data_IF_704180646501
#
_entry.id   IF_704180646501
#
_cell.length_a   1.000
_cell.length_b   1.000
_cell.length_c   1.000
_cell.angle_alpha   90.00
_cell.angle_beta   90.00
_cell.angle_gamma   90.00
#
_symmetry.space_group_name_H-M   'P 1'
#
loop_
_entity.id
_entity.type
_entity.pdbx_description
1 polymer ?
#
# COMPACT_ATOMS: atom_id res chain seq x y z
N UNK A 1 -6.47 -25.77 16.58
CA UNK A 1 -6.83 -24.92 18.02
C UNK A 1 -5.79 -25.95 18.78
N UNK A 2 -5.00 -25.19 19.80
CA UNK A 2 -4.33 -25.37 20.91
C UNK A 2 -5.95 -25.26 21.58
N UNK A 3 -6.29 -26.23 22.95
CA UNK A 3 -6.82 -26.61 23.57
C UNK A 3 -6.87 -25.80 24.80
N UNK A 4 -7.22 -24.86 25.16
CA UNK A 4 -6.39 -24.25 26.30
C UNK A 4 -7.06 -24.63 27.67
N UNK A 5 -6.29 -24.58 28.35
CA UNK A 5 -6.60 -25.51 29.84
C UNK A 5 -7.83 -25.35 30.44
N UNK A 6 -8.62 -23.90 30.09
CA UNK A 6 -10.56 -23.58 30.52
C UNK A 6 -11.07 -24.11 29.67
N UNK A 7 -10.84 -24.98 28.72
CA UNK A 7 -11.93 -25.85 27.95
C UNK A 7 -11.89 -27.21 28.56
N UNK A 8 -10.95 -27.70 28.53
CA UNK A 8 -10.67 -28.94 29.21
C UNK A 8 -11.36 -29.19 30.99
N UNK A 9 -11.27 -27.97 31.73
CA UNK A 9 -12.18 -27.41 33.11
C UNK A 9 -13.59 -27.49 32.97
N UNK A 10 -14.41 -27.23 31.59
CA UNK A 10 -15.43 -27.24 30.96
C UNK A 10 -16.04 -28.48 30.97
N UNK A 11 -15.29 -29.23 30.17
CA UNK A 11 -15.69 -30.88 29.34
C UNK A 11 -15.29 -31.41 30.81
N UNK A 12 -15.08 -31.56 31.86
CA UNK A 12 -14.67 -32.29 33.69
C UNK A 12 -16.22 -31.91 34.06
N UNK A 13 -16.53 -30.69 34.20
CA UNK A 13 -17.45 -30.23 35.41
C UNK A 13 -18.95 -30.30 34.06
N UNK A 14 -18.85 -30.67 32.76
CA UNK A 14 -19.71 -31.07 32.10
C UNK A 14 -20.59 -32.42 32.26
N UNK A 15 -18.98 -33.01 32.43
CA UNK A 15 -19.47 -34.69 32.12
C UNK A 15 -19.76 -34.81 33.60
N UNK A 16 -19.07 -34.19 34.78
CA UNK A 16 -19.37 -34.30 36.12
C UNK A 16 -20.75 -34.35 36.38
N UNK A 17 -21.49 -33.21 35.44
CA UNK A 17 -23.05 -32.97 35.74
C UNK A 17 -23.79 -33.74 34.59
N UNK A 18 -23.46 -33.94 33.96
CA UNK A 18 -24.21 -35.67 33.61
C UNK A 18 -24.13 -36.94 33.90
N UNK A 19 -22.86 -37.06 34.67
CA UNK A 19 -22.91 -37.96 35.30
C UNK A 19 -23.73 -38.58 36.46
N UNK A 20 -23.57 -37.43 36.85
CA UNK A 20 -24.57 -36.95 38.30
C UNK A 20 -25.89 -36.81 37.98
N UNK A 21 -26.39 -36.52 36.79
CA UNK A 21 -27.96 -36.37 36.48
C UNK A 21 -28.46 -38.13 35.95
N UNK A 22 -27.56 -38.86 35.66
CA UNK A 22 -27.71 -40.12 35.45
C UNK A 22 -27.97 -41.05 36.41
N UNK A 23 -26.90 -40.62 37.22
CA UNK A 23 -26.98 -41.57 38.72
C UNK A 23 -28.08 -41.24 39.12
N UNK A 24 -28.49 -40.20 39.44
CA UNK A 24 -29.82 -39.76 40.63
C UNK A 24 -31.24 -39.96 39.37
N UNK A 25 -31.56 -40.21 38.22
CA UNK A 25 -31.99 -40.92 37.00
C UNK A 25 -32.47 -42.36 37.57
N UNK A 26 -31.10 -43.02 37.86
CA UNK A 26 -30.59 -44.53 37.71
C UNK A 26 -31.35 -44.59 38.97
N UNK A 27 -31.06 -43.70 40.07
CA UNK A 27 -31.55 -43.78 41.71
C UNK A 27 -33.47 -43.80 41.83
N UNK A 28 -33.50 -42.55 41.48
CA UNK A 28 -34.91 -42.75 40.94
C UNK A 28 -36.15 -43.80 40.13
N UNK A 29 -35.40 -44.49 39.11
CA UNK A 29 -35.87 -45.75 38.77
C UNK A 29 -36.26 -46.92 39.01
N UNK A 30 -34.93 -46.86 39.86
CA UNK A 30 -34.82 -48.02 40.82
C UNK A 30 -35.76 -48.63 41.48
N UNK A 31 -36.72 -49.14 41.56
CA UNK A 31 -38.00 -49.91 42.59
C UNK A 31 -36.94 -50.91 44.00
N UNK A 32 -35.52 -51.31 43.95
CA UNK A 32 -35.23 -52.07 44.56
C UNK A 32 -34.48 -51.69 46.08
N UNK A 33 -34.32 -49.64 45.86
CA UNK A 33 -33.66 -48.78 46.62
C UNK A 33 -35.00 -48.01 47.54
N UNK A 34 -36.09 -48.47 46.95
CA UNK A 34 -37.55 -47.57 47.42
C UNK A 34 -38.53 -48.43 48.48
N UNK A 35 -37.86 -49.55 49.47
CA UNK A 35 -38.47 -49.79 50.44
C UNK A 35 -38.52 -49.06 51.25
N UNK A 36 -39.69 -48.63 51.47
CA UNK A 36 -40.72 -47.74 52.74
C UNK A 36 -40.21 -47.04 54.06
N UNK A 37 -39.26 -46.69 53.79
CA UNK A 37 -38.47 -45.49 54.75
C UNK A 37 -38.72 -44.07 54.88
N UNK A 38 -39.21 -43.45 55.78
CA UNK A 38 -39.69 -42.04 56.11
C UNK A 38 -38.83 -41.40 55.12
N UNK A 39 -36.94 -41.85 55.30
CA UNK A 39 -36.20 -40.88 54.67
C UNK A 39 -36.41 -40.78 53.04
N UNK A 40 -36.54 -42.32 52.62
CA UNK A 40 -36.83 -42.49 50.93
C UNK A 40 -38.32 -41.03 50.51
N UNK A 41 -38.85 -41.37 51.12
CA UNK A 41 -39.81 -40.74 50.67
C UNK A 41 -39.77 -38.89 50.74
N UNK A 42 -39.25 -38.77 51.51
CA UNK A 42 -38.44 -36.90 52.12
C UNK A 42 -37.33 -36.88 50.94
N UNK A 43 -36.62 -38.00 50.43
CA UNK A 43 -35.75 -37.70 49.60
C UNK A 43 -36.18 -37.87 48.40
N UNK A 44 -37.18 -38.47 47.64
CA UNK A 44 -38.18 -38.36 46.39
C UNK A 44 -38.78 -37.18 46.36
N UNK A 45 -39.39 -36.57 47.38
CA UNK A 45 -40.19 -35.06 47.03
C UNK A 45 -39.06 -34.11 47.26
N UNK A 46 -37.73 -34.46 47.66
CA UNK A 46 -36.87 -33.43 47.57
C UNK A 46 -35.73 -33.66 46.39
N UNK A 47 -36.27 -34.71 45.22
CA UNK A 47 -35.18 -35.08 44.38
C UNK A 47 -35.08 -33.95 43.51
N UNK A 48 -35.91 -33.33 43.02
CA UNK A 48 -36.07 -32.41 42.09
C UNK A 48 -35.19 -31.25 42.55
N UNK A 49 -35.09 -30.54 43.79
CA UNK A 49 -34.64 -29.46 44.38
C UNK A 49 -33.31 -29.95 44.74
N UNK A 50 -33.13 -30.95 45.25
CA UNK A 50 -31.70 -31.60 44.78
C UNK A 50 -30.50 -31.72 43.68
N UNK A 51 -31.61 -32.30 42.73
CA UNK A 51 -30.89 -31.65 41.09
C UNK A 51 -31.00 -30.37 40.65
N UNK A 52 -31.90 -29.78 40.68
CA UNK A 52 -31.87 -28.23 40.01
C UNK A 52 -30.49 -27.23 41.07
N UNK A 53 -30.82 -28.10 42.54
CA UNK A 53 -29.47 -27.11 43.14
C UNK A 53 -28.21 -27.73 43.40
N UNK A 54 -27.81 -28.87 42.56
CA UNK A 54 -26.48 -29.34 42.62
C UNK A 54 -25.85 -29.44 40.99
N UNK A 55 -26.79 -30.62 40.13
CA UNK A 55 -26.56 -30.43 38.62
C UNK A 55 -26.91 -29.01 37.69
N UNK A 56 -27.49 -28.05 38.76
CA UNK A 56 -27.90 -26.56 37.55
C UNK A 56 -26.53 -25.79 37.92
N UNK A 57 -26.07 -25.64 38.96
CA UNK A 57 -24.79 -25.23 39.51
C UNK A 57 -23.74 -25.33 38.62
N UNK A 58 -23.35 -26.91 38.66
CA UNK A 58 -22.53 -27.42 37.28
C UNK A 58 -22.67 -27.39 35.83
N UNK A 59 -23.68 -27.34 35.46
CA UNK A 59 -24.61 -26.49 34.20
C UNK A 59 -24.06 -25.22 33.82
N UNK A 60 -24.52 -24.34 35.46
CA UNK A 60 -24.42 -22.85 34.76
C UNK A 60 -22.80 -22.68 34.94
N UNK A 61 -21.98 -22.92 35.87
CA UNK A 61 -20.22 -22.65 36.06
C UNK A 61 -20.19 -23.26 34.39
N UNK A 62 -20.51 -24.64 34.42
CA UNK A 62 -20.13 -25.16 32.53
C UNK A 62 -20.19 -24.17 31.50
N UNK A 63 -21.10 -23.41 31.41
CA UNK A 63 -22.09 -22.72 31.01
C UNK A 63 -21.36 -21.03 30.43
N UNK A 64 -21.01 -20.62 31.83
CA UNK A 64 -20.22 -19.73 32.41
C UNK A 64 -19.10 -19.57 31.43
N UNK A 65 -17.73 -20.88 32.02
CA UNK A 65 -16.68 -20.74 31.43
C UNK A 65 -17.01 -21.14 29.68
N UNK A 66 -17.25 -21.66 29.50
CA UNK A 66 -18.00 -21.43 27.75
C UNK A 66 -18.44 -20.30 26.86
N UNK A 67 -18.72 -19.32 28.06
CA UNK A 67 -19.55 -18.17 27.47
C UNK A 67 -18.05 -17.08 27.35
N UNK A 68 -17.49 -17.49 28.40
CA UNK A 68 -15.90 -16.65 28.17
C UNK A 68 -15.21 -16.97 27.08
N UNK A 69 -14.92 -18.34 27.40
CA UNK A 69 -14.26 -19.15 25.69
C UNK A 69 -15.06 -18.43 24.33
N UNK A 70 -15.84 -18.65 24.77
CA UNK A 70 -16.46 -18.12 23.70
C UNK A 70 -16.12 -16.34 23.06
N UNK A 71 -16.84 -15.73 23.77
CA UNK A 71 -16.05 -14.15 24.14
C UNK A 71 -14.67 -13.99 23.63
N UNK A 72 -14.21 -14.65 24.20
CA UNK A 72 -12.09 -14.44 24.23
C UNK A 72 -11.91 -14.72 22.26
N UNK A 73 -12.97 -15.70 22.04
CA UNK A 73 -12.38 -16.22 20.79
C UNK A 73 -12.97 -15.37 19.36
N UNK A 74 -14.33 -14.82 20.04
CA UNK A 74 -15.27 -13.80 19.37
C UNK A 74 -13.93 -12.68 19.03
N UNK A 75 -13.66 -12.26 20.28
CA UNK A 75 -12.91 -10.78 20.64
C UNK A 75 -11.17 -10.67 19.57
N UNK A 76 -10.84 -12.26 19.56
CA UNK A 76 -9.64 -12.53 18.28
C UNK A 76 -10.06 -12.45 17.01
N UNK A 77 -11.44 -13.21 16.92
CA UNK A 77 -12.43 -13.10 15.56
C UNK A 77 -12.10 -11.42 15.17
N UNK A 78 -12.78 -10.95 15.66
CA UNK A 78 -13.08 -9.41 15.36
C UNK A 78 -11.50 -9.01 14.82
N UNK A 79 -10.75 -8.90 15.62
CA UNK A 79 -9.95 -8.23 15.81
C UNK A 79 -9.29 -8.45 14.27
N UNK A 80 -8.86 -10.08 13.75
CA UNK A 80 -8.26 -10.40 12.58
C UNK A 80 -9.56 -9.80 11.52
N UNK A 81 -10.56 -10.08 11.61
CA UNK A 81 -11.78 -9.47 10.81
C UNK A 81 -11.45 -8.19 10.49
N UNK A 82 -11.14 -7.36 11.44
CA UNK A 82 -10.59 -5.97 11.49
C UNK A 82 -9.62 -5.51 10.51
N UNK A 83 -8.76 -6.19 10.49
CA UNK A 83 -7.64 -6.02 10.11
C UNK A 83 -7.75 -6.55 8.36
N UNK A 84 -8.18 -7.57 8.39
CA UNK A 84 -8.91 -8.12 7.02
C UNK A 84 -9.83 -6.63 6.37
N UNK A 85 -10.63 -6.55 7.16
CA UNK A 85 -11.49 -5.70 5.80
C UNK A 85 -10.99 -3.98 6.36
N UNK A 86 -9.45 -3.62 6.90
CA UNK A 86 -8.85 -2.19 7.05
C UNK A 86 -8.19 -2.53 5.50
N UNK A 87 -7.47 -3.86 5.15
CA UNK A 87 -6.72 -4.41 3.84
C UNK A 87 -7.59 -4.05 2.51
N UNK A 88 -9.12 -4.42 2.82
CA UNK A 88 -9.78 -4.89 1.82
C UNK A 88 -10.34 -3.25 1.55
N UNK A 89 -10.48 -2.16 2.30
CA UNK A 89 -10.54 -0.83 2.00
C UNK A 89 -9.37 0.01 1.37
N UNK A 90 -8.40 -0.67 1.72
CA UNK A 90 -7.71 -0.18 0.88
C UNK A 90 -7.28 -0.18 -0.31
N UNK A 91 -7.17 -1.92 -0.76
CA UNK A 91 -7.47 -2.61 -1.57
C UNK A 91 -8.64 -2.27 -2.61
N UNK A 92 -9.29 -1.56 -2.15
CA UNK A 92 -10.32 -0.90 -3.14
C UNK A 92 -10.10 -0.01 -3.15
N UNK A 93 -9.61 1.11 -2.77
CA UNK A 93 -9.43 2.18 -2.67
C UNK A 93 -8.59 2.70 -3.96
N UNK A 94 -7.45 1.87 -3.58
CA UNK A 94 -6.41 1.67 -4.41
C UNK A 94 -6.75 1.50 -6.03
N UNK A 95 -7.63 -0.24 -6.30
CA UNK A 95 -7.75 -0.29 -7.79
C UNK A 95 -9.02 0.71 -8.17
N UNK A 96 -9.69 1.68 -7.71
CA UNK A 96 -10.41 2.50 -8.07
C UNK A 96 -9.63 3.23 -8.59
N UNK A 97 -8.29 3.96 -7.83
CA UNK A 97 -7.28 4.78 -8.30
C UNK A 97 -6.48 4.43 -9.70
N UNK A 98 -6.35 2.64 -9.67
CA UNK A 98 -5.57 2.85 -10.77
C UNK A 98 -6.68 2.58 -12.41
N UNK A 99 -8.35 1.97 -12.10
CA UNK A 99 -8.97 2.36 -13.24
C UNK A 99 -9.06 3.29 -13.17
N UNK A 100 -9.47 4.57 -12.49
CA UNK A 100 -9.62 5.98 -13.11
C UNK A 100 -8.09 6.02 -14.11
N UNK A 101 -7.10 5.98 -13.54
CA UNK A 101 -5.87 6.67 -14.46
C UNK A 101 -6.82 7.00 -15.74
N UNK A 102 -6.96 5.38 -16.50
CA UNK A 102 -7.35 5.41 -18.06
C UNK A 102 -8.11 7.16 -18.02
N UNK A 103 -9.27 7.11 -17.57
CA UNK A 103 -9.97 8.18 -17.55
C UNK A 103 -9.17 9.66 -16.90
N UNK A 104 -8.38 9.88 -16.53
CA UNK A 104 -7.33 10.51 -16.58
C UNK A 104 -6.50 11.30 -17.72
N UNK A 105 -6.24 9.92 -18.43
CA UNK A 105 -5.45 10.01 -19.32
C UNK A 105 -6.21 9.97 -20.86
N UNK A 106 -7.36 10.14 -20.66
CA UNK A 106 -8.32 10.40 -21.49
C UNK A 106 -8.73 11.36 -22.15
N UNK A 107 -8.69 12.33 -20.47
CA UNK A 107 -9.15 13.54 -20.32
C UNK A 107 -7.50 14.09 -20.60
N UNK A 108 -6.82 14.27 -20.32
CA UNK A 108 -5.26 14.88 -20.58
C UNK A 108 -5.04 15.36 -22.28
N UNK A 109 -5.26 13.81 -22.86
CA UNK A 109 -4.92 13.89 -24.49
C UNK A 109 -6.18 14.43 -25.08
N UNK A 110 -7.71 14.50 -24.56
CA UNK A 110 -8.66 15.56 -25.08
C UNK A 110 -8.13 16.64 -25.04
N UNK A 111 -7.41 17.08 -23.83
CA UNK A 111 -7.05 18.61 -23.51
C UNK A 111 -5.81 18.90 -24.39
N UNK A 112 -4.92 18.01 -24.37
CA UNK A 112 -3.64 18.87 -25.29
C UNK A 112 -4.65 18.59 -26.90
N UNK A 113 -5.31 17.99 -27.41
CA UNK A 113 -5.75 18.00 -29.18
C UNK A 113 -6.49 19.04 -28.92
N UNK A 114 -7.45 19.23 -27.75
CA UNK A 114 -8.03 20.97 -27.86
C UNK A 114 -7.04 22.17 -28.05
N UNK A 115 -5.97 21.74 -27.47
CA UNK A 115 -5.21 22.94 -26.96
C UNK A 115 -4.32 23.29 -28.37
N UNK A 116 -3.45 22.43 -28.37
CA UNK A 116 -2.59 22.57 -30.18
C UNK A 116 -3.32 22.56 -31.30
N UNK A 117 -5.09 21.87 -31.47
CA UNK A 117 -6.03 21.80 -32.57
C UNK A 117 -4.77 21.59 -33.93
N UNK A 118 -4.12 20.54 -33.91
CA UNK A 118 -3.33 20.45 -34.88
C UNK A 118 -3.41 18.74 -34.46
N UNK A 119 -3.60 17.50 -35.71
CA UNK A 119 -4.32 16.49 -36.15
C UNK A 119 -2.63 15.60 -35.48
N UNK A 120 -1.63 16.32 -35.29
CA UNK A 120 -0.40 15.97 -34.97
C UNK A 120 -0.13 15.30 -33.11
N UNK A 121 -0.96 16.20 -32.69
CA UNK A 121 -0.48 16.56 -31.16
C UNK A 121 -1.95 16.05 -30.22
N UNK A 122 -1.91 15.32 -30.38
CA UNK A 122 -3.49 14.70 -29.63
C UNK A 122 -3.30 13.70 -28.45
N UNK A 123 -2.04 13.29 -28.05
CA UNK A 123 -1.92 12.25 -26.63
C UNK A 123 -0.83 12.63 -26.11
N UNK A 124 -1.04 12.36 -25.10
CA UNK A 124 0.32 12.17 -23.94
C UNK A 124 1.72 11.83 -24.54
N UNK A 125 1.94 10.43 -25.92
CA UNK A 125 2.74 10.22 -26.38
C UNK A 125 3.25 11.58 -27.39
N UNK A 126 2.89 12.07 -28.39
CA UNK A 126 3.19 13.43 -29.24
C UNK A 126 3.37 14.67 -28.01
N UNK A 127 2.88 14.88 -27.02
CA UNK A 127 3.50 15.58 -25.65
C UNK A 127 4.55 15.76 -25.46
N UNK A 128 5.19 14.13 -25.16
CA UNK A 128 6.47 13.87 -24.64
C UNK A 128 7.24 13.87 -26.04
N UNK A 129 6.69 13.94 -27.24
CA UNK A 129 7.34 14.04 -28.90
C UNK A 129 7.77 15.40 -29.16
N UNK A 130 6.96 16.05 -28.35
CA UNK A 130 7.41 17.66 -28.32
C UNK A 130 8.47 17.97 -27.67
N UNK A 131 8.24 17.61 -26.07
CA UNK A 131 9.11 17.40 -25.40
C UNK A 131 10.61 17.86 -25.66
N UNK A 132 10.61 16.31 -26.15
CA UNK A 132 11.75 15.90 -26.90
C UNK A 132 12.73 16.77 -28.13
N UNK A 133 11.69 17.35 -29.27
CA UNK A 133 11.87 17.98 -30.35
C UNK A 133 12.79 19.09 -29.95
N UNK A 134 11.66 19.40 -28.60
CA UNK A 134 12.32 20.76 -28.24
C UNK A 134 13.85 20.89 -27.00
N UNK A 135 13.63 20.03 -26.68
CA UNK A 135 15.18 19.74 -26.00
C UNK A 135 16.50 19.78 -26.55
N UNK A 136 16.02 19.72 -28.24
CA UNK A 136 17.29 19.72 -28.49
C UNK A 136 17.44 20.67 -29.51
N UNK A 137 16.02 21.86 -29.82
CA UNK A 137 16.81 22.96 -29.93
C UNK A 137 16.85 23.70 -29.11
N UNK A 138 16.02 23.79 -27.68
CA UNK A 138 16.31 24.86 -26.42
C UNK A 138 17.62 25.60 -26.24
N UNK A 139 18.74 25.08 -26.35
CA UNK A 139 20.16 25.54 -25.91
C UNK A 139 20.07 27.00 -26.82
N UNK A 140 19.91 26.75 -28.42
CA UNK A 140 20.00 27.57 -29.30
C UNK A 140 18.80 28.99 -29.16
N UNK A 141 17.53 28.31 -29.05
CA UNK A 141 16.34 29.08 -28.89
C UNK A 141 16.44 30.22 -27.43
N UNK A 142 17.31 29.64 -26.49
CA UNK A 142 16.89 29.99 -25.13
C UNK A 142 18.84 31.02 -24.57
N UNK A 143 19.65 31.00 -26.02
CA UNK A 143 21.13 30.92 -25.83
C UNK A 143 21.32 30.67 -24.49
N UNK A 144 21.26 28.86 -24.40
CA UNK A 144 22.44 28.26 -23.36
C UNK A 144 23.46 27.84 -23.88
N UNK A 145 24.03 28.58 -23.86
CA UNK A 145 25.63 27.73 -24.68
C UNK A 145 26.27 26.75 -23.92
N UNK A 146 26.25 27.00 -22.79
CA UNK A 146 26.80 25.55 -21.84
C UNK A 146 26.07 24.63 -21.30
N UNK A 147 25.13 24.38 -22.14
CA UNK A 147 23.79 23.38 -21.77
C UNK A 147 24.65 21.99 -22.37
N UNK A 148 24.39 22.31 -23.73
CA UNK A 148 25.71 20.95 -23.98
C UNK A 148 26.80 20.53 -23.28
N UNK A 149 27.55 21.10 -22.77
CA UNK A 149 28.91 20.51 -22.37
C UNK A 149 28.73 20.24 -20.79
N UNK A 150 27.68 20.88 -20.07
CA UNK A 150 27.13 20.84 -18.48
C UNK A 150 26.36 19.10 -19.01
N UNK A 151 25.75 18.57 -19.89
CA UNK A 151 25.24 17.84 -19.80
C UNK A 151 25.61 16.45 -20.86
N UNK A 152 26.95 16.96 -21.09
CA UNK A 152 28.07 15.75 -21.74
C UNK A 152 28.85 15.79 -20.51
N UNK A 153 28.94 16.19 -19.67
CA UNK A 153 30.31 16.44 -18.54
C UNK A 153 28.92 15.66 -17.59
N UNK A 154 28.23 14.96 -17.59
CA UNK A 154 27.43 14.68 -16.63
C UNK A 154 27.72 12.86 -16.18
N UNK A 155 28.42 12.63 -15.37
CA UNK A 155 28.36 11.40 -14.86
C UNK A 155 27.76 10.35 -13.25
N UNK A 156 27.77 9.11 -13.05
CA UNK A 156 27.82 8.93 -12.17
C UNK A 156 28.93 9.53 -10.95
N UNK A 157 29.97 9.48 -11.14
CA UNK A 157 31.15 10.32 -10.73
C UNK A 157 31.33 12.02 -10.37
N UNK A 158 29.85 12.73 -11.42
CA UNK A 158 29.94 13.78 -11.19
C UNK A 158 30.11 14.59 -9.64
N UNK A 159 30.79 15.50 -9.63
CA UNK A 159 30.36 16.31 -8.02
C UNK A 159 29.13 16.55 -7.73
N UNK A 160 28.48 16.57 -6.63
CA UNK A 160 27.34 16.65 -6.14
C UNK A 160 26.95 18.03 -6.50
N UNK A 161 27.64 19.39 -6.74
CA UNK A 161 27.77 20.62 -7.12
C UNK A 161 27.38 20.48 -8.66
N UNK A 162 28.19 19.87 -9.58
CA UNK A 162 27.94 19.52 -10.97
C UNK A 162 26.63 19.15 -11.33
N UNK A 163 25.64 17.97 -10.52
CA UNK A 163 24.52 17.35 -10.25
C UNK A 163 23.76 18.49 -10.20
N UNK A 164 23.94 19.31 -8.92
CA UNK A 164 22.76 20.18 -9.04
C UNK A 164 22.80 21.65 -10.06
N UNK A 165 23.69 21.60 -10.84
CA UNK A 165 23.89 22.86 -11.58
C UNK A 165 22.78 22.22 -13.14
N UNK A 166 23.00 20.95 -13.61
CA UNK A 166 22.46 20.53 -14.74
C UNK A 166 20.82 20.00 -14.29
N UNK A 167 20.53 19.71 -12.88
CA UNK A 167 19.13 19.26 -12.52
C UNK A 167 18.79 21.25 -12.29
N UNK A 168 19.33 22.25 -12.27
CA UNK A 168 18.83 23.45 -12.87
C UNK A 168 18.61 23.97 -13.79
N UNK A 169 19.86 23.29 -14.85
CA UNK A 169 19.49 23.27 -16.20
C UNK A 169 18.37 22.68 -17.15
N UNK A 170 18.19 21.42 -16.35
CA UNK A 170 16.69 20.39 -16.54
C UNK A 170 15.35 21.24 -16.54
N UNK A 171 15.39 21.71 -14.79
CA UNK A 171 14.55 22.80 -14.71
C UNK A 171 14.12 23.75 -15.43
N UNK A 172 15.23 24.31 -15.29
CA UNK A 172 14.82 25.86 -16.94
C UNK A 172 14.22 25.31 -17.84
N UNK A 173 14.81 23.98 -18.29
CA UNK A 173 14.28 23.62 -19.77
C UNK A 173 13.17 22.91 -19.66
N UNK A 174 12.52 22.75 -18.97
CA UNK A 174 10.83 21.87 -19.04
C UNK A 174 9.77 23.13 -18.25
N UNK A 175 10.66 24.14 -17.32
CA UNK A 175 9.45 25.47 -17.19
C UNK A 175 9.45 26.04 -18.65
N UNK A 176 10.57 26.20 -19.47
CA UNK A 176 10.39 26.81 -20.88
C UNK A 176 9.62 26.12 -21.47
N UNK A 177 9.85 24.90 -21.65
CA UNK A 177 8.83 24.05 -22.42
C UNK A 177 7.30 24.09 -22.42
N UNK A 178 6.70 24.04 -21.23
CA UNK A 178 5.75 24.31 -20.68
C UNK A 178 5.57 26.04 -20.77
N UNK A 179 5.90 27.32 -21.10
CA UNK A 179 5.61 28.20 -21.47
C UNK A 179 5.91 28.40 -22.25
N UNK A 180 6.49 27.78 -23.04
CA UNK A 180 6.50 28.47 -25.24
C UNK A 180 5.44 27.60 -25.26
N UNK A 181 5.04 26.57 -24.88
CA UNK A 181 3.59 26.24 -25.23
C UNK A 181 2.30 26.91 -24.90
N UNK A 182 2.97 27.24 -23.94
CA UNK A 182 1.40 27.64 -22.44
C UNK A 182 0.39 26.65 -22.72
N UNK A 183 0.85 25.68 -22.39
CA UNK A 183 0.44 24.26 -21.40
C UNK A 183 0.75 23.45 -20.91
N UNK A 184 0.17 22.44 -19.89
CA UNK A 184 0.74 22.10 -19.04
C UNK A 184 0.12 20.74 -18.58
N UNK A 185 0.55 19.27 -18.73
CA UNK A 185 0.02 18.00 -18.10
C UNK A 185 -0.10 18.05 -17.00
N UNK A 186 -0.20 19.34 -16.04
CA UNK A 186 0.70 18.90 -14.76
C UNK A 186 -0.93 18.65 -13.76
N UNK A 187 -1.85 18.06 -14.61
CA UNK A 187 -3.36 17.40 -13.84
C UNK A 187 -2.53 16.08 -13.95
N UNK A 188 -2.43 15.51 -14.65
CA UNK A 188 -1.71 13.87 -14.79
C UNK A 188 -0.89 13.73 -14.03
N UNK A 189 0.33 14.45 -13.63
CA UNK A 189 1.41 14.49 -12.56
C UNK A 189 0.59 14.29 -11.38
N UNK A 190 -0.10 15.59 -10.56
CA UNK A 190 -0.54 15.69 -9.70
C UNK A 190 -1.45 14.47 -9.23
N UNK A 191 -2.26 14.05 -10.07
CA UNK A 191 -2.88 12.42 -10.30
C UNK A 191 -1.92 11.41 -9.89
N UNK A 192 -0.74 11.14 -10.10
CA UNK A 192 0.30 10.21 -10.00
C UNK A 192 0.79 10.39 -8.76
N UNK A 193 1.03 11.54 -8.42
CA UNK A 193 1.80 11.66 -7.12
C UNK A 193 0.73 11.59 -5.89
N UNK A 194 -0.61 11.71 -6.19
CA UNK A 194 -1.36 11.38 -4.92
C UNK A 194 -1.26 10.21 -4.62
N UNK A 195 -1.77 9.33 -5.96
CA UNK A 195 -2.08 8.01 -5.90
C UNK A 195 -0.58 6.99 -5.33
N UNK A 196 0.89 7.59 -5.15
CA UNK A 196 1.91 7.57 -4.97
C UNK A 196 1.67 7.62 -3.34
N UNK A 197 1.28 8.96 -3.00
CA UNK A 197 1.93 9.57 -1.73
C UNK A 197 0.42 8.56 -0.91
N UNK A 198 -1.04 8.05 -1.69
CA UNK A 198 -1.78 7.52 -0.97
C UNK A 198 -1.41 6.17 -0.40
N UNK A 199 -0.73 5.27 -1.40
CA UNK A 199 -0.17 4.20 -0.88
C UNK A 199 0.78 4.29 0.22
N UNK A 200 2.17 5.33 0.05
CA UNK A 200 2.93 5.72 0.96
C UNK A 200 2.45 6.03 2.21
N UNK A 201 1.11 6.75 2.40
CA UNK A 201 0.83 7.03 3.73
C UNK A 201 -0.34 6.08 4.30
N UNK A 202 -0.86 5.29 3.56
CA UNK A 202 -2.11 4.37 4.50
C UNK A 202 -1.02 2.75 4.60
N UNK A 203 -0.20 2.67 4.05
CA UNK A 203 0.96 1.16 4.19
C UNK A 203 2.03 1.69 4.79
N UNK A 204 2.13 2.51 5.35
CA UNK A 204 3.43 3.55 6.49
C UNK A 204 2.39 2.83 7.84
N UNK A 205 1.20 3.57 7.48
CA UNK A 205 0.40 3.63 8.97
C UNK A 205 0.17 2.38 9.48
N UNK A 206 0.43 0.98 9.07
CA UNK A 206 -0.15 0.09 9.34
C UNK A 206 1.42 -0.80 9.23
N UNK A 207 2.15 -0.63 9.11
CA UNK A 207 3.94 -1.32 9.15
C UNK A 207 4.64 -1.23 10.53
N UNK A 208 4.61 -2.08 11.69
CA UNK A 208 5.86 -2.24 12.32
C UNK A 208 7.07 -2.21 11.06
N UNK A 209 7.95 -1.61 11.08
CA UNK A 209 9.02 -0.90 10.23
C UNK A 209 10.04 -1.95 9.83
N UNK A 210 9.62 -3.57 9.62
CA UNK A 210 10.24 -4.42 8.87
C UNK A 210 9.58 -4.63 7.43
N UNK A 211 10.10 -4.41 6.14
CA UNK A 211 10.03 -4.61 5.44
C UNK A 211 9.19 -3.81 4.63
N UNK A 212 9.28 -2.52 3.58
CA UNK A 212 8.88 -1.74 2.76
C UNK A 212 8.37 -2.64 1.48
N UNK A 213 8.20 -4.01 1.58
CA UNK A 213 7.67 -4.48 0.12
C UNK A 213 6.36 -4.37 -0.12
N UNK A 214 5.72 -4.05 0.92
CA UNK A 214 4.38 -4.33 0.32
C UNK A 214 3.77 -2.55 -0.19
N UNK A 215 4.50 -1.62 0.14
CA UNK A 215 4.71 0.02 -0.64
C UNK A 215 5.13 -0.33 -1.42
N UNK A 216 6.03 -1.52 -2.32
CA UNK A 216 7.01 -1.63 -3.48
C UNK A 216 6.19 -2.20 -4.51
N UNK A 217 4.94 -3.37 -3.64
CA UNK A 217 4.50 -4.05 -4.77
C UNK A 217 3.19 -3.32 -5.20
N UNK A 218 2.87 -2.20 -4.11
CA UNK A 218 1.76 -1.74 -5.21
C UNK A 218 2.10 -0.57 -5.81
N UNK A 219 3.14 -0.06 -5.61
CA UNK A 219 3.92 1.04 -6.76
C UNK A 219 4.43 0.55 -8.08
N UNK A 220 5.15 -0.84 -7.93
CA UNK A 220 4.96 -1.59 -9.05
C UNK A 220 4.34 -1.88 -9.73
N UNK A 221 3.24 -2.30 -9.00
CA UNK A 221 1.43 -2.11 -10.52
C UNK A 221 1.49 -0.61 -10.73
N UNK A 222 0.95 0.00 -10.18
CA UNK A 222 1.19 1.39 -10.75
C UNK A 222 2.24 2.18 -11.72
N UNK A 223 3.40 1.67 -11.54
CA UNK A 223 4.64 1.95 -12.56
C UNK A 223 4.32 0.57 -13.47
N UNK A 224 3.67 -0.37 -13.80
CA UNK A 224 3.11 -1.27 -15.25
C UNK A 224 2.10 -0.62 -15.74
N UNK A 225 1.18 0.71 -15.26
CA UNK A 225 0.32 1.21 -16.06
C UNK A 225 0.32 1.90 -16.39
N UNK A 226 1.72 2.38 -16.54
CA UNK A 226 2.54 3.58 -17.09
C UNK A 226 3.52 3.44 -18.47
N UNK A 227 3.36 4.06 -19.40
CA UNK A 227 4.22 3.88 -20.76
C UNK A 227 5.87 4.62 -20.38
N UNK A 228 6.46 4.15 -21.41
CA UNK A 228 7.78 5.36 -21.11
C UNK A 228 8.07 6.16 -21.17
N UNK A 229 6.97 6.89 -22.19
CA UNK A 229 6.48 8.28 -22.55
C UNK A 229 6.26 8.81 -21.04
N UNK A 230 5.36 8.63 -20.34
CA UNK A 230 4.42 8.66 -19.41
C UNK A 230 5.42 8.93 -18.14
N UNK A 231 5.97 7.61 -18.26
CA UNK A 231 7.47 7.47 -16.88
C UNK A 231 8.75 8.67 -17.32
N UNK A 232 8.86 9.00 -18.32
CA UNK A 232 9.74 10.25 -18.97
C UNK A 232 9.22 11.72 -18.68
N UNK A 233 8.28 11.82 -18.82
CA UNK A 233 7.26 13.00 -18.39
C UNK A 233 7.37 13.42 -16.96
N UNK A 234 6.86 12.11 -16.34
CA UNK A 234 6.57 12.29 -14.47
C UNK A 234 8.07 12.47 -14.04
N UNK A 235 9.49 11.70 -15.02
CA UNK A 235 10.88 11.80 -14.26
C UNK A 235 10.88 13.69 -14.65
N UNK A 236 10.70 14.37 -15.84
CA UNK A 236 11.29 15.55 -15.93
C UNK A 236 10.36 16.70 -14.61
N UNK A 237 8.89 16.35 -14.98
CA UNK A 237 7.93 16.99 -14.66
C UNK A 237 8.32 17.34 -12.54
N UNK A 238 8.88 16.47 -12.19
CA UNK A 238 9.03 15.88 -10.68
C UNK A 238 10.44 16.85 -10.54
N UNK A 239 11.32 17.16 -11.13
CA UNK A 239 12.45 18.44 -11.66
C UNK A 239 12.41 19.11 -11.38
N UNK A 240 11.12 19.46 -12.21
CA UNK A 240 10.48 21.07 -12.96
C UNK A 240 9.98 22.10 -11.74
N UNK A 241 9.57 23.10 -11.68
CA UNK A 241 9.43 24.11 -10.87
C UNK A 241 7.51 23.66 -10.51
N UNK A 242 6.75 22.96 -11.40
CA UNK A 242 5.74 22.50 -11.01
C UNK A 242 6.04 21.13 -10.31
N UNK A 243 6.45 20.33 -10.15
CA UNK A 243 7.11 18.95 -8.99
C UNK A 243 7.13 19.87 -7.72
N UNK A 244 7.07 20.99 -7.37
CA UNK A 244 6.99 22.08 -5.86
C UNK A 244 6.12 21.89 -5.34
N UNK A 245 6.27 21.75 -4.01
CA UNK A 245 4.89 21.95 -2.77
C UNK A 245 4.72 23.17 -2.94
N UNK A 246 3.71 23.81 -1.73
CA UNK A 246 3.53 24.98 -1.19
C UNK A 246 4.77 25.35 -0.45
N UNK A 247 5.58 25.00 -0.19
CA UNK A 247 6.85 25.14 0.86
C UNK A 247 8.12 25.35 -0.15
N UNK A 248 8.03 24.70 -1.61
CA UNK A 248 8.99 24.82 -2.34
C UNK A 248 10.05 23.49 -2.81
N UNK A 249 9.34 22.49 -1.39
CA UNK A 249 9.98 21.04 -1.54
C UNK A 249 9.25 20.28 -2.80
N UNK A 250 10.50 19.73 -3.32
CA UNK A 250 10.61 18.36 -4.27
C UNK A 250 9.56 17.14 -3.57
N UNK A 251 8.82 17.11 -3.35
CA UNK A 251 7.91 15.96 -2.24
C UNK A 251 7.81 14.99 -3.75
N UNK A 252 7.35 14.97 -4.68
CA UNK A 252 6.89 14.42 -5.92
C UNK A 252 8.80 13.26 -6.25
N UNK A 253 9.63 14.07 -6.65
CA UNK A 253 10.81 13.81 -6.55
C UNK A 253 11.47 12.53 -5.74
N UNK A 254 11.48 13.34 -4.39
CA UNK A 254 11.42 12.14 -2.98
C UNK A 254 11.47 10.41 -3.25
N UNK A 255 9.89 11.04 -3.57
CA UNK A 255 9.05 9.61 -3.48
C UNK A 255 9.31 8.93 -4.42
N UNK A 256 9.54 9.22 -5.82
CA UNK A 256 9.97 8.62 -7.02
C UNK A 256 11.56 8.21 -6.15
N UNK A 257 12.15 8.83 -6.09
CA UNK A 257 13.54 7.99 -5.53
C UNK A 257 13.56 6.95 -4.46
N UNK A 258 13.25 7.89 -3.60
CA UNK A 258 12.70 7.10 -2.73
C UNK A 258 12.38 4.95 -2.64
N UNK A 259 11.60 5.15 -3.62
CA UNK A 259 10.47 3.98 -3.44
C UNK A 259 10.86 3.31 -4.81
N UNK A 260 12.13 3.99 -5.40
CA UNK A 260 12.44 3.25 -6.80
C UNK A 260 12.12 3.59 -7.55
N UNK A 261 10.88 4.36 -8.03
CA UNK A 261 9.54 3.89 -8.58
C UNK A 261 10.06 4.41 -10.09
N UNK A 262 10.99 5.20 -10.53
CA UNK A 262 11.05 4.91 -12.22
C UNK A 262 12.39 3.74 -12.36
N UNK A 263 12.66 2.47 -11.44
CA UNK A 263 13.98 1.99 -11.85
C UNK A 263 13.61 1.05 -12.97
N UNK A 264 12.36 0.85 -13.51
CA UNK A 264 12.07 0.13 -14.88
C UNK A 264 11.77 1.11 -16.25
N UNK A 265 12.29 2.83 -16.15
CA UNK A 265 12.16 3.52 -17.28
C UNK A 265 13.18 3.03 -18.39
N UNK A 266 12.97 2.74 -19.48
CA UNK A 266 13.76 2.71 -21.00
C UNK A 266 14.80 3.99 -21.31
N UNK A 267 16.00 3.65 -21.42
CA UNK A 267 16.67 5.29 -21.26
C UNK A 267 17.21 5.63 -22.65
N UNK A 268 16.18 4.86 -23.91
CA UNK A 268 16.10 5.30 -25.18
C UNK A 268 14.95 7.01 -24.97
N UNK A 269 13.83 6.44 -23.70
CA UNK A 269 12.91 7.81 -23.65
C UNK A 269 13.52 9.04 -22.33
N UNK A 270 14.42 8.89 -21.68
CA UNK A 270 15.28 9.64 -21.33
C UNK A 270 16.01 11.01 -22.31
N UNK A 271 15.76 12.25 -22.12
CA UNK A 271 16.12 13.15 -22.80
C UNK A 271 17.84 13.00 -22.71
N UNK A 272 18.17 12.90 -22.27
CA UNK A 272 19.95 12.23 -21.72
C UNK A 272 20.50 10.54 -21.44
N UNK A 273 20.99 10.04 -21.65
CA UNK A 273 21.24 8.55 -20.72
C UNK A 273 21.30 9.18 -19.30
N UNK A 274 22.35 10.17 -19.49
CA UNK A 274 23.15 10.35 -17.78
C UNK A 274 22.30 11.53 -16.89
N UNK A 275 21.01 11.50 -17.47
CA UNK A 275 19.63 12.11 -16.58
C UNK A 275 19.86 10.94 -15.63
N UNK A 276 19.98 9.87 -14.89
CA UNK A 276 19.57 8.93 -14.38
C UNK A 276 20.48 9.17 -12.77
N UNK A 277 21.56 9.87 -12.88
CA UNK A 277 21.87 10.59 -11.66
C UNK A 277 20.92 11.78 -10.64
N UNK A 278 20.18 12.40 -11.74
CA UNK A 278 19.30 13.09 -10.81
C UNK A 278 18.26 12.36 -9.91
N UNK A 279 18.52 11.14 -9.87
CA UNK A 279 17.26 9.82 -8.88
C UNK A 279 18.67 9.17 -7.95
N UNK A 280 19.17 9.63 -7.16
CA UNK A 280 20.48 9.22 -6.68
C UNK A 280 20.04 8.02 -5.70
N UNK A 281 19.15 7.75 -5.17
CA UNK A 281 19.01 6.32 -4.48
C UNK A 281 17.62 4.95 -5.46
N UNK A 282 17.45 5.28 -6.74
CA UNK A 282 16.85 4.78 -8.47
C UNK A 282 18.11 3.85 -8.28
N UNK A 283 17.70 2.92 -8.37
CA UNK A 283 18.51 1.49 -9.38
C UNK A 283 18.21 1.61 -10.37
N UNK A 284 18.25 2.47 -11.26
CA UNK A 284 17.85 1.83 -13.29
C UNK A 284 18.46 0.79 -13.36
N UNK A 285 17.56 -0.24 -13.73
CA UNK A 285 17.99 -1.33 -14.61
C UNK A 285 18.44 -1.18 -15.78
N UNK A 286 18.45 -0.18 -16.70
CA UNK A 286 19.38 0.03 -17.62
C UNK A 286 20.83 -0.14 -17.60
N UNK A 287 21.35 0.58 -16.02
CA UNK A 287 23.08 0.85 -15.36
C UNK A 287 23.59 -0.62 -15.48
N UNK A 288 24.83 -0.35 -16.15
CA UNK A 288 25.59 -1.41 -16.54
C UNK A 288 26.28 -1.71 -15.05
N UNK A 289 26.97 -3.13 -15.02
CA UNK A 289 27.80 -3.42 -13.90
C UNK A 289 28.35 -2.56 -13.06
N UNK A 290 29.29 -2.00 -14.02
CA UNK A 290 30.31 -0.62 -12.92
C UNK A 290 29.48 0.23 -12.85
N UNK A 291 28.19 0.72 -13.45
CA UNK A 291 27.62 2.09 -12.73
C UNK A 291 27.17 1.61 -11.95
N UNK A 292 26.62 0.03 -11.51
CA UNK A 292 25.50 -0.10 -10.30
C UNK A 292 26.63 -0.09 -9.04
N UNK A 293 27.45 -0.82 -9.59
CA UNK A 293 28.97 -1.04 -8.28
C UNK A 293 29.17 0.35 -7.80
N UNK A 294 29.69 1.55 -8.68
CA UNK A 294 29.44 2.64 -8.13
C UNK A 294 28.51 3.25 -7.52
N UNK A 295 27.34 3.39 -7.77
CA UNK A 295 26.14 3.93 -7.29
C UNK A 295 26.17 3.24 -5.91
N UNK A 296 26.26 1.74 -5.71
CA UNK A 296 26.20 1.09 -4.19
C UNK A 296 27.68 1.81 -3.34
N UNK A 297 28.69 2.57 -3.84
CA UNK A 297 29.20 3.15 -2.89
C UNK A 297 28.87 4.42 -2.60
N UNK A 298 27.73 4.86 -3.25
CA UNK A 298 27.76 6.44 -2.81
C UNK A 298 26.64 6.47 -2.05
N UNK A 299 25.61 4.94 -1.10
CA UNK A 299 24.74 5.22 -0.27
C UNK A 299 24.77 4.98 0.72
#
# INVERSE_FOLDING_TARGET
MKKNLMFWMAIIFLVAGILLCVYFLYMGISQKVFSNSYVVEQLKNNLGSFISGTIGILFTITATIFLFITFREQRKQFELSKQSQEQSRFETTYFNLLLMLDDVRDNVNKNIAQHFNTPNITTIWDYYGLMKEYYTIYPKEENKDNFETIMDRLSSNSLDTEKDMAQGCILDFFDSFVGKHNFSIGYFFRYIYNTINFVVTERNAVQDKTENTDIQRYLNILQAQLSDEELALIFYDALSSFGKNKYGYKQFHTLLDTYQFLENINEHFLLHRNHHVFYQKTFFKFLNRDERRLKKKCL
#
